data_IF_933468183524
#
_entry.id   IF_933468183524
#
_cell.length_a   1.000
_cell.length_b   1.000
_cell.length_c   1.000
_cell.angle_alpha   90.00
_cell.angle_beta   90.00
_cell.angle_gamma   90.00
#
_symmetry.space_group_name_H-M   'P 1'
#
loop_
_entity.id
_entity.type
_entity.pdbx_description
1 polymer ?
#
# COMPACT_ATOMS: atom_id res chain seq x y z
N UNK A 1 32.77 -42.49 21.38
CA UNK A 1 32.27 -42.09 20.02
C UNK A 1 30.66 -41.26 20.03
N UNK A 2 30.38 -40.34 20.08
CA UNK A 2 30.64 -39.23 19.34
C UNK A 2 29.07 -39.70 18.27
N UNK A 3 28.00 -39.48 18.07
CA UNK A 3 27.51 -38.02 18.56
C UNK A 3 26.17 -37.68 18.62
N UNK A 4 25.62 -37.31 19.49
CA UNK A 4 24.34 -36.50 19.51
C UNK A 4 24.33 -35.24 18.12
N UNK A 5 23.09 -35.62 17.62
CA UNK A 5 22.47 -35.07 16.73
C UNK A 5 21.54 -33.92 17.58
N UNK A 6 21.98 -32.77 17.74
CA UNK A 6 21.45 -31.69 18.77
C UNK A 6 20.34 -30.91 17.43
N UNK A 7 19.25 -30.60 17.76
CA UNK A 7 18.05 -29.94 16.70
C UNK A 7 18.35 -28.45 16.30
N UNK A 8 18.87 -28.42 15.17
CA UNK A 8 19.08 -26.99 14.62
C UNK A 8 18.11 -26.10 15.22
N UNK A 9 17.97 -25.76 16.05
CA UNK A 9 17.43 -24.43 16.35
C UNK A 9 18.11 -22.76 15.98
N UNK A 10 17.67 -22.67 14.80
CA UNK A 10 18.45 -22.16 13.77
C UNK A 10 17.76 -21.01 13.17
N UNK A 11 16.71 -21.32 13.09
CA UNK A 11 15.46 -20.35 12.18
C UNK A 11 14.64 -19.98 12.59
N UNK A 12 14.24 -19.46 13.31
CA UNK A 12 12.85 -18.72 13.52
C UNK A 12 12.54 -18.17 12.97
N UNK A 13 11.28 -18.74 12.12
CA UNK A 13 10.47 -17.85 10.84
C UNK A 13 9.82 -16.70 11.53
N UNK A 14 10.70 -15.45 11.17
CA UNK A 14 10.37 -14.31 12.18
C UNK A 14 9.51 -13.46 11.07
N UNK A 15 7.94 -14.15 11.53
CA UNK A 15 7.05 -13.30 11.17
C UNK A 15 6.76 -11.83 11.29
N UNK A 16 6.62 -10.81 9.99
CA UNK A 16 7.09 -9.62 10.19
C UNK A 16 6.11 -9.10 11.33
N UNK A 17 6.12 -7.93 12.06
CA UNK A 17 5.75 -7.60 13.14
C UNK A 17 4.65 -6.62 12.58
N UNK A 18 4.88 -6.10 11.76
CA UNK A 18 3.87 -5.48 10.63
C UNK A 18 4.04 -5.31 9.16
N UNK A 19 3.12 -5.25 8.97
CA UNK A 19 2.77 -5.56 6.82
C UNK A 19 2.21 -4.27 6.36
N UNK A 20 3.20 -3.66 5.69
CA UNK A 20 2.72 -2.10 5.13
C UNK A 20 2.77 -2.64 3.06
N UNK A 21 1.60 -2.56 2.72
CA UNK A 21 0.97 -2.45 1.54
C UNK A 21 1.00 -0.83 0.90
N UNK A 22 1.91 -0.70 -0.47
CA UNK A 22 1.78 0.60 -1.17
C UNK A 22 1.09 0.27 -2.33
N UNK A 23 0.49 1.06 -2.68
CA UNK A 23 -0.16 0.98 -3.95
C UNK A 23 0.19 2.64 -5.33
N UNK A 24 0.92 1.75 -6.13
CA UNK A 24 1.97 3.39 -6.15
C UNK A 24 1.90 2.72 -8.27
N UNK A 25 2.01 3.85 -8.96
CA UNK A 25 2.38 3.73 -10.42
C UNK A 25 3.46 3.63 -10.57
N UNK A 26 4.50 4.32 -9.31
CA UNK A 26 6.53 4.22 -9.33
C UNK A 26 7.12 3.49 -8.18
N UNK A 27 6.82 1.96 -7.87
CA UNK A 27 7.48 1.54 -6.90
C UNK A 27 8.80 1.50 -6.80
N UNK A 28 9.62 1.78 -8.16
CA UNK A 28 11.03 1.98 -7.70
C UNK A 28 11.55 3.11 -7.14
N UNK A 29 10.66 4.33 -6.53
CA UNK A 29 10.33 5.45 -5.92
C UNK A 29 10.83 5.18 -4.67
N UNK A 30 10.81 4.08 -3.95
CA UNK A 30 10.39 3.07 -2.57
C UNK A 30 12.20 2.28 -2.42
N UNK A 31 12.76 2.25 -3.47
CA UNK A 31 14.01 1.29 -3.49
C UNK A 31 14.59 2.37 -2.68
N UNK A 32 15.19 3.31 -3.08
CA UNK A 32 15.71 4.16 -1.68
C UNK A 32 15.53 4.00 -0.42
N UNK A 33 14.52 3.89 -0.32
CA UNK A 33 13.59 3.88 1.17
C UNK A 33 13.98 2.37 1.92
N UNK A 34 13.52 1.48 1.09
CA UNK A 34 13.89 0.32 1.25
C UNK A 34 15.20 -0.23 1.49
N UNK A 35 16.20 0.31 0.97
CA UNK A 35 17.57 -0.07 0.93
C UNK A 35 18.36 0.90 1.87
N UNK A 36 18.42 2.26 2.19
CA UNK A 36 18.51 2.88 3.01
C UNK A 36 18.09 3.31 4.18
N UNK A 37 18.82 3.51 5.25
CA UNK A 37 18.07 4.56 6.25
C UNK A 37 17.22 3.37 8.09
N UNK A 38 16.40 3.81 8.07
CA UNK A 38 15.87 3.31 9.16
C UNK A 38 14.89 2.21 8.77
N UNK A 39 13.97 2.74 7.75
CA UNK A 39 13.29 1.87 7.12
C UNK A 39 14.10 0.55 6.74
N UNK A 40 14.49 0.70 5.63
CA UNK A 40 16.18 -0.50 5.02
C UNK A 40 16.67 -1.65 6.18
N UNK A 41 16.59 -1.04 7.50
CA UNK A 41 17.19 -1.70 8.31
C UNK A 41 16.39 -1.89 8.78
N UNK A 42 14.64 -1.99 9.41
CA UNK A 42 13.64 -2.56 10.01
C UNK A 42 12.51 -3.55 9.12
N UNK A 43 13.20 -3.40 7.31
CA UNK A 43 12.97 -4.45 6.52
C UNK A 43 13.84 -5.64 6.75
N UNK A 44 15.44 -4.95 6.63
CA UNK A 44 16.34 -6.30 7.00
C UNK A 44 16.37 -7.42 8.13
N UNK A 45 16.38 -6.50 9.32
CA UNK A 45 15.52 -6.97 10.41
C UNK A 45 14.36 -8.13 10.83
N UNK A 46 13.47 -7.74 9.51
CA UNK A 46 12.19 -8.37 9.08
C UNK A 46 10.86 -7.75 10.55
N UNK A 47 11.21 -6.68 10.48
CA UNK A 47 10.12 -5.96 11.71
C UNK A 47 9.13 -5.32 11.04
N UNK A 48 9.56 -5.16 9.35
CA UNK A 48 8.64 -4.62 8.36
C UNK A 48 8.65 -5.33 7.23
N UNK A 49 7.41 -5.95 6.48
CA UNK A 49 7.32 -6.32 5.62
C UNK A 49 6.77 -4.68 4.74
N UNK A 50 7.46 -4.84 3.53
CA UNK A 50 6.78 -3.63 2.94
C UNK A 50 6.55 -4.39 1.26
N UNK A 51 5.48 -4.58 0.88
CA UNK A 51 5.67 -4.71 -0.65
C UNK A 51 4.81 -3.89 -1.48
N UNK A 52 4.81 -3.94 -2.69
CA UNK A 52 4.27 -2.86 -3.72
C UNK A 52 3.18 -3.36 -5.03
N UNK A 53 2.24 -2.63 -5.30
CA UNK A 53 1.23 -2.86 -6.29
C UNK A 53 1.13 -1.97 -7.42
N UNK A 54 1.24 -2.05 -8.47
CA UNK A 54 1.46 -1.13 -9.44
C UNK A 54 -0.44 -1.37 -10.02
N UNK A 55 -0.86 -0.50 -10.10
CA UNK A 55 -2.25 -0.14 -10.84
C UNK A 55 -1.63 -0.76 -12.60
N UNK A 56 -1.24 -0.62 -13.10
CA UNK A 56 -0.82 -0.88 -14.52
C UNK A 56 -0.66 -2.61 -14.35
N UNK A 57 -0.52 -3.25 -13.34
CA UNK A 57 -0.51 -4.82 -13.87
C UNK A 57 -2.01 -5.45 -13.52
N UNK A 58 -2.89 -4.50 -13.32
CA UNK A 58 -4.84 -4.58 -13.50
C UNK A 58 -4.80 -4.35 -14.52
N UNK A 59 -4.36 -3.30 -15.39
CA UNK A 59 -4.89 -3.11 -16.53
C UNK A 59 -5.15 -3.87 -17.83
N UNK A 60 -6.35 -4.14 -18.23
CA UNK A 60 -6.93 -5.17 -19.14
C UNK A 60 -6.52 -5.01 -20.67
N UNK A 61 -6.62 -3.79 -20.66
CA UNK A 61 -6.36 -2.90 -21.98
C UNK A 61 -4.46 -3.17 -22.69
N UNK A 62 -4.30 -3.38 -23.78
CA UNK A 62 -3.30 -3.87 -24.54
C UNK A 62 -1.81 -2.67 -24.13
N UNK A 63 -2.54 -1.37 -23.83
CA UNK A 63 -1.76 -0.10 -23.64
C UNK A 63 -1.64 0.03 -21.62
N UNK A 64 -1.92 -0.52 -21.37
CA UNK A 64 -2.01 -0.69 -18.83
C UNK A 64 -2.54 0.48 -19.60
N UNK A 65 -3.40 0.76 -20.31
CA UNK A 65 -4.00 2.23 -19.26
C UNK A 65 -4.54 2.30 -17.76
N UNK A 66 -4.00 2.86 -16.86
CA UNK A 66 -4.30 3.16 -15.75
C UNK A 66 -5.15 4.69 -15.36
N UNK A 67 -5.18 5.32 -16.62
CA UNK A 67 -5.84 6.82 -16.66
C UNK A 67 -6.78 6.85 -17.70
N UNK A 68 -7.64 7.54 -17.60
CA UNK A 68 -9.15 8.30 -18.39
C UNK A 68 -9.55 9.49 -18.24
N UNK A 69 -10.20 9.93 -19.43
CA UNK A 69 -10.08 11.73 -19.22
C UNK A 69 -11.86 12.01 -18.35
N UNK A 70 -11.70 12.83 -17.87
CA UNK A 70 -12.65 13.49 -16.47
C UNK A 70 -14.09 13.20 -17.40
N UNK A 71 -15.09 13.21 -16.91
CA UNK A 71 -16.17 13.16 -17.32
C UNK A 71 -16.36 14.62 -16.94
N UNK A 72 -17.02 15.54 -18.43
CA UNK A 72 -17.51 16.74 -18.23
C UNK A 72 -16.42 17.77 -19.46
N UNK A 73 -14.95 17.20 -19.62
CA UNK A 73 -14.23 17.48 -20.20
C UNK A 73 -13.29 18.28 -19.08
N UNK A 74 -12.38 19.13 -19.58
CA UNK A 74 -11.23 19.91 -19.60
C UNK A 74 -9.77 19.21 -19.50
N UNK A 75 -8.80 19.79 -19.20
CA UNK A 75 -7.55 19.35 -18.76
C UNK A 75 -6.93 18.47 -17.70
N UNK A 76 -6.51 17.33 -17.90
CA UNK A 76 -5.90 16.30 -17.21
C UNK A 76 -6.58 14.96 -17.26
N UNK A 77 -5.98 14.26 -16.61
CA UNK A 77 -6.32 12.69 -16.31
C UNK A 77 -6.96 11.88 -15.03
N UNK A 78 -7.83 11.03 -15.02
CA UNK A 78 -8.25 10.38 -13.71
C UNK A 78 -8.04 9.25 -13.69
N UNK A 79 -7.55 8.54 -12.53
CA UNK A 79 -6.77 7.29 -12.23
C UNK A 79 -8.42 6.78 -12.71
N UNK A 80 -8.30 5.43 -13.74
CA UNK A 80 -9.08 4.11 -13.62
C UNK A 80 -9.37 3.51 -12.28
N UNK A 81 -10.65 3.37 -11.83
CA UNK A 81 -11.60 2.76 -10.79
C UNK A 81 -11.00 1.26 -10.82
N UNK A 82 -11.23 0.64 -11.90
CA UNK A 82 -11.25 -0.90 -12.17
C UNK A 82 -9.50 -1.18 -11.74
N UNK A 83 -8.54 -0.33 -12.34
CA UNK A 83 -7.33 -1.08 -11.94
C UNK A 83 -6.68 -0.26 -10.26
N UNK A 84 -7.09 0.46 -9.74
CA UNK A 84 -6.93 1.12 -9.04
C UNK A 84 -7.62 0.19 -7.69
N UNK A 85 -8.79 -0.58 -7.88
CA UNK A 85 -9.86 -1.07 -7.21
C UNK A 85 -8.92 -2.30 -7.14
N UNK A 86 -8.19 -2.72 -8.30
CA UNK A 86 -8.00 -4.44 -8.55
C UNK A 86 -6.96 -4.43 -7.85
N UNK A 87 -5.77 -3.67 -7.74
CA UNK A 87 -5.02 -3.47 -7.21
C UNK A 87 -5.08 -3.52 -5.55
N UNK A 88 -5.72 -2.53 -4.97
CA UNK A 88 -6.19 -2.68 -3.71
C UNK A 88 -6.87 -3.48 -3.11
N UNK A 89 -7.77 -4.67 -3.41
CA UNK A 89 -8.28 -6.08 -3.48
C UNK A 89 -6.79 -6.88 -3.20
N UNK A 90 -6.16 -7.07 -4.60
CA UNK A 90 -4.88 -8.30 -4.33
C UNK A 90 -4.16 -7.59 -3.33
N UNK A 91 -3.64 -6.36 -2.74
CA UNK A 91 -2.94 -6.12 -1.56
C UNK A 91 -3.89 -6.76 -0.16
N UNK A 92 -5.07 -6.75 -0.33
CA UNK A 92 -5.77 -6.63 1.00
C UNK A 92 -6.24 -8.08 1.60
N UNK A 93 -6.03 -9.31 -0.15
CA UNK A 93 -5.59 -10.38 0.26
C UNK A 93 -4.53 -10.91 0.47
N UNK A 94 -3.44 -10.52 0.09
CA UNK A 94 -1.85 -10.77 0.37
C UNK A 94 -1.78 -10.76 2.17
N UNK A 95 -2.42 -9.00 2.23
CA UNK A 95 -2.63 -8.99 3.76
C UNK A 95 -2.68 -9.64 4.67
N UNK A 96 -3.97 -10.39 4.48
CA UNK A 96 -4.73 -11.11 5.28
C UNK A 96 -4.40 -12.30 5.21
N UNK A 97 -3.66 -12.79 4.00
CA UNK A 97 -2.71 -14.18 4.24
C UNK A 97 -1.47 -14.26 4.88
N UNK A 98 -0.75 -12.94 5.00
CA UNK A 98 0.32 -12.91 5.53
C UNK A 98 -0.32 -12.75 7.25
N UNK A 99 -1.01 -11.78 7.47
CA UNK A 99 -1.06 -11.26 9.11
C UNK A 99 -2.72 -11.68 9.40
N UNK A 100 -3.47 -12.45 8.45
CA UNK A 100 -4.64 -12.83 9.59
C UNK A 100 -5.63 -11.94 9.79
N UNK A 101 -4.93 -10.71 9.32
CA UNK A 101 -5.77 -9.43 9.90
C UNK A 101 -6.68 -8.33 8.12
N UNK A 102 -7.50 -7.30 8.70
CA UNK A 102 -8.04 -6.59 7.69
C UNK A 102 -7.07 -5.71 7.86
N UNK A 103 -6.80 -5.49 6.50
CA UNK A 103 -5.80 -4.29 6.77
C UNK A 103 -6.10 -2.67 6.09
N UNK A 104 -6.25 -1.39 7.01
CA UNK A 104 -6.17 -0.16 6.33
C UNK A 104 -6.33 -0.02 5.39
N UNK A 105 -6.79 0.42 4.66
CA UNK A 105 -6.34 1.56 3.48
C UNK A 105 -6.82 2.38 3.68
N UNK A 106 -5.56 3.25 3.14
CA UNK A 106 -5.11 5.04 3.85
C UNK A 106 -4.83 5.58 2.24
N UNK A 107 -5.38 6.43 1.90
CA UNK A 107 -5.43 7.16 0.61
C UNK A 107 -4.41 8.75 0.99
N UNK A 108 -3.95 9.33 0.61
CA UNK A 108 -2.97 9.90 0.17
C UNK A 108 -3.31 10.87 -0.35
N UNK A 109 -3.95 12.32 0.02
CA UNK A 109 -4.60 13.22 -0.88
C UNK A 109 -4.27 14.70 -0.07
N UNK A 110 -4.40 15.67 -0.64
CA UNK A 110 -4.29 17.13 -0.06
C UNK A 110 -5.10 17.38 1.02
N UNK A 111 -6.26 16.53 0.25
CA UNK A 111 -8.04 16.77 1.00
C UNK A 111 -8.02 15.80 2.36
N UNK A 112 -7.01 15.12 2.99
CA UNK A 112 -7.21 14.49 3.63
C UNK A 112 -6.86 15.22 5.51
N UNK A 113 -6.87 14.69 6.07
CA UNK A 113 -6.96 14.66 7.56
C UNK A 113 -5.06 15.05 7.21
N UNK A 114 -4.87 16.35 8.07
CA UNK A 114 -2.97 16.57 8.01
C UNK A 114 -2.64 15.32 9.23
N UNK A 115 -1.65 14.99 8.92
CA UNK A 115 -0.87 14.06 9.58
C UNK A 115 -0.40 14.74 10.27
N UNK A 116 -0.12 15.14 11.84
CA UNK A 116 0.38 15.29 13.04
C UNK A 116 1.31 14.59 13.43
N UNK A 117 2.11 15.00 14.43
CA UNK A 117 3.33 14.59 15.34
C UNK A 117 2.82 13.20 16.08
N UNK A 118 1.13 13.60 16.60
CA UNK A 118 0.24 12.90 17.72
C UNK A 118 -0.09 11.69 16.73
N UNK A 119 -0.14 11.23 15.98
CA UNK A 119 0.17 9.87 15.30
C UNK A 119 -1.06 9.32 15.48
N UNK A 120 -2.53 10.01 15.57
CA UNK A 120 -3.79 9.69 15.88
C UNK A 120 -4.44 9.48 14.40
N UNK A 121 -4.40 8.36 13.81
CA UNK A 121 -5.99 8.40 12.67
C UNK A 121 -6.51 7.05 12.63
N UNK A 122 -6.80 6.73 14.07
CA UNK A 122 -8.41 5.11 14.06
C UNK A 122 -9.40 6.65 14.09
N UNK A 123 -10.28 7.05 13.32
CA UNK A 123 -11.73 7.14 13.70
C UNK A 123 -12.30 8.10 12.47
N UNK A 124 -13.07 7.83 11.72
CA UNK A 124 -13.77 8.20 10.64
C UNK A 124 -13.38 9.24 9.42
N UNK A 125 -12.84 8.26 8.53
CA UNK A 125 -13.22 8.97 7.06
C UNK A 125 -15.02 8.20 6.84
N UNK A 126 -16.05 9.25 6.71
CA UNK A 126 -17.20 9.49 7.31
C UNK A 126 -17.25 10.05 5.30
N UNK A 127 -17.85 9.55 4.71
CA UNK A 127 -18.12 10.03 3.16
C UNK A 127 -18.48 11.56 3.28
N UNK A 128 -16.99 12.51 2.83
CA UNK A 128 -17.34 13.24 2.23
C UNK A 128 -17.92 13.85 0.80
N UNK A 129 -19.35 13.53 0.83
CA UNK A 129 -19.68 13.87 -0.73
C UNK A 129 -20.23 15.26 0.15
N UNK A 130 -19.41 16.40 -0.33
CA UNK A 130 -19.74 17.76 0.03
C UNK A 130 -19.58 18.01 -1.66
N UNK A 131 -21.38 18.24 -2.20
CA UNK A 131 -21.57 19.03 -2.94
C UNK A 131 -21.74 20.51 -2.83
N UNK A 132 -20.23 20.98 -3.25
CA UNK A 132 -20.40 22.59 -3.34
C UNK A 132 -20.85 23.02 -4.30
N UNK A 133 -22.14 23.19 -4.83
CA UNK A 133 -22.20 24.13 -5.99
C UNK A 133 -22.12 25.28 -5.71
N UNK A 134 -21.15 25.81 -6.55
CA UNK A 134 -20.64 27.37 -7.29
C UNK A 134 -21.52 27.58 -8.27
N UNK A 135 -22.77 27.69 -7.72
CA UNK A 135 -23.88 28.83 -7.91
C UNK A 135 -23.18 30.45 -8.34
N UNK A 136 -23.40 30.73 -9.57
CA UNK A 136 -23.25 32.10 -9.82
C UNK A 136 -24.11 33.04 -9.70
#
# INVERSE_FOLDING_TARGET
MADSIEPDMGNEVVTPAMWIGVVSLFPEMFDALTQQGVVGRAVEKQRIALEFWNPRDYATDRHRSVDDRPYGGGPGMLMKVDTLRAAIFAARERAQKATGLVPTVIYLSPQGTEVGSAGRSSTGFRRAFSGRGRTL
#
